data_IF_117603303761
#
_entry.id   IF_117603303761
#
_cell.length_a   1.000
_cell.length_b   1.000
_cell.length_c   1.000
_cell.angle_alpha   90.00
_cell.angle_beta   90.00
_cell.angle_gamma   90.00
#
_symmetry.space_group_name_H-M   'P 1'
#
loop_
_entity.id
_entity.type
_entity.pdbx_description
1 polymer ?
#
# COMPACT_ATOMS: atom_id res chain seq x y z
N UNK A 1 11.02 29.69 28.24
CA UNK A 1 11.50 28.59 27.55
C UNK A 1 9.97 27.80 26.77
N UNK A 2 10.19 28.26 25.39
CA UNK A 2 8.59 28.07 24.76
C UNK A 2 8.66 26.40 24.54
N UNK A 3 7.75 25.84 25.51
CA UNK A 3 7.39 24.44 24.80
C UNK A 3 6.20 24.67 23.34
N UNK A 4 7.02 23.79 22.80
CA UNK A 4 6.33 23.94 21.19
C UNK A 4 5.03 22.66 21.87
N UNK A 5 4.11 22.72 21.85
CA UNK A 5 3.13 21.58 21.92
C UNK A 5 3.09 21.17 20.35
N UNK A 6 3.18 20.00 20.02
CA UNK A 6 2.66 19.24 19.25
C UNK A 6 1.41 19.93 18.48
N UNK A 7 1.22 20.25 17.86
CA UNK A 7 -0.39 20.84 17.07
C UNK A 7 -0.72 19.35 16.86
N UNK A 8 -2.41 19.00 17.77
CA UNK A 8 -2.19 17.79 17.11
C UNK A 8 -2.74 17.49 15.76
N UNK A 9 -2.91 18.41 15.20
CA UNK A 9 -3.30 18.23 13.67
C UNK A 9 -2.12 17.48 13.04
N UNK A 10 -0.67 17.84 13.50
CA UNK A 10 0.07 17.29 13.03
C UNK A 10 0.60 16.14 13.49
N UNK A 11 -0.11 15.46 14.69
CA UNK A 11 -0.04 13.96 15.16
C UNK A 11 -0.82 13.14 14.12
N UNK A 12 -1.83 13.14 14.11
CA UNK A 12 -3.29 12.88 13.00
C UNK A 12 -2.53 12.26 11.79
N UNK A 13 -2.19 13.73 11.30
CA UNK A 13 -1.34 13.41 9.73
C UNK A 13 -0.27 12.45 9.70
N UNK A 14 0.60 12.74 10.57
CA UNK A 14 1.78 11.91 10.65
C UNK A 14 1.26 10.34 10.97
N UNK A 15 0.51 9.93 11.88
CA UNK A 15 -0.22 8.51 11.97
C UNK A 15 -0.80 8.42 10.79
N UNK A 16 -2.00 8.53 9.93
CA UNK A 16 -2.22 8.83 8.63
C UNK A 16 -1.30 8.30 7.95
N UNK A 17 -0.23 9.19 7.28
CA UNK A 17 0.92 9.02 6.33
C UNK A 17 1.54 7.95 6.69
N UNK A 18 1.79 7.40 8.25
CA UNK A 18 2.61 6.16 8.20
C UNK A 18 2.19 5.18 7.93
N UNK A 19 0.56 5.20 8.56
CA UNK A 19 0.06 3.61 7.77
C UNK A 19 -0.22 3.63 6.64
N UNK A 20 -0.34 4.44 6.13
CA UNK A 20 -0.83 4.83 4.39
C UNK A 20 0.52 4.23 3.85
N UNK A 21 1.91 4.99 4.03
CA UNK A 21 3.26 4.15 3.43
C UNK A 21 3.84 3.05 4.06
N UNK A 22 3.01 2.01 4.99
CA UNK A 22 3.06 1.41 5.18
C UNK A 22 2.57 0.29 4.39
N UNK A 23 0.98 0.61 4.46
CA UNK A 23 -0.14 -0.30 3.65
C UNK A 23 0.56 -0.40 2.16
N UNK A 24 1.30 0.84 1.62
CA UNK A 24 1.73 0.52 0.26
C UNK A 24 3.26 -0.30 -0.07
N UNK A 25 4.22 0.19 1.33
CA UNK A 25 4.90 -0.76 1.01
C UNK A 25 4.37 -2.74 1.30
N UNK A 26 3.75 -2.84 1.77
CA UNK A 26 3.06 -4.35 2.01
C UNK A 26 2.59 -4.66 0.96
N UNK A 27 1.50 -4.01 -0.39
CA UNK A 27 1.13 -4.28 -1.53
C UNK A 27 2.56 -4.04 -2.95
N UNK A 28 2.97 -2.99 -2.73
CA UNK A 28 4.41 -3.15 -3.14
C UNK A 28 5.33 -4.59 -3.59
N UNK A 29 5.50 -5.17 -1.68
CA UNK A 29 6.31 -5.76 -1.93
C UNK A 29 5.42 -7.42 -2.20
N UNK A 30 4.18 -7.39 -2.09
CA UNK A 30 3.28 -8.89 -2.33
C UNK A 30 3.73 -8.49 -3.86
N UNK A 31 3.09 -7.76 -4.69
CA UNK A 31 3.07 -7.08 -6.22
C UNK A 31 4.43 -7.75 -7.09
N UNK A 32 5.69 -7.15 -6.49
CA UNK A 32 7.10 -7.68 -6.65
C UNK A 32 7.06 -9.03 -6.78
N UNK A 33 6.68 -10.09 -5.67
CA UNK A 33 6.53 -10.60 -5.79
C UNK A 33 5.76 -12.19 -6.77
N UNK A 34 4.89 -11.76 -6.87
CA UNK A 34 3.51 -11.92 -7.98
C UNK A 34 4.12 -11.51 -9.48
N UNK A 35 4.53 -10.55 -9.74
CA UNK A 35 5.39 -10.11 -10.98
C UNK A 35 6.71 -10.84 -10.97
N UNK A 36 7.63 -11.05 -10.36
CA UNK A 36 8.92 -11.80 -10.53
C UNK A 36 8.50 -13.32 -10.97
N UNK A 37 7.36 -14.10 -10.40
CA UNK A 37 6.71 -15.10 -10.89
C UNK A 37 6.23 -15.06 -12.44
N UNK A 38 5.43 -14.05 -12.24
CA UNK A 38 3.99 -13.72 -14.01
C UNK A 38 4.51 -13.19 -14.80
N UNK A 39 4.99 -12.85 -15.51
CA UNK A 39 5.56 -12.13 -17.04
C UNK A 39 4.03 -11.01 -17.50
N UNK A 40 3.47 -11.49 -16.84
CA UNK A 40 2.13 -10.59 -17.50
C UNK A 40 1.98 -9.87 -16.80
N UNK A 41 2.14 -9.49 -15.51
CA UNK A 41 2.24 -8.16 -14.69
C UNK A 41 3.21 -7.67 -14.65
N UNK A 42 3.83 -7.49 -15.25
CA UNK A 42 5.39 -7.30 -15.61
C UNK A 42 5.57 -5.75 -16.67
N UNK A 43 4.29 -6.04 -17.06
CA UNK A 43 3.90 -5.29 -18.36
C UNK A 43 2.33 -4.47 -18.26
N UNK A 44 2.53 -3.49 -18.43
CA UNK A 44 0.71 -2.41 -18.62
C UNK A 44 0.07 -3.52 -19.43
N UNK A 45 -0.91 -3.84 -18.74
CA UNK A 45 -1.97 -4.78 -18.84
C UNK A 45 -3.35 -3.70 -19.83
N UNK A 46 -3.00 -4.11 -21.21
CA UNK A 46 -4.09 -3.42 -22.29
C UNK A 46 -5.33 -3.92 -22.01
N UNK A 47 -5.53 -4.26 -20.76
CA UNK A 47 -7.33 -5.11 -21.21
C UNK A 47 -8.45 -4.28 -20.36
N UNK A 48 -9.98 -4.65 -20.20
CA UNK A 48 -10.87 -3.96 -19.48
C UNK A 48 -10.56 -4.03 -18.17
N UNK A 49 -10.86 -3.43 -17.29
CA UNK A 49 -10.48 -3.21 -15.63
C UNK A 49 -11.16 -4.70 -15.03
N UNK A 50 -12.32 -5.30 -15.55
CA UNK A 50 -12.82 -5.86 -14.78
C UNK A 50 -12.27 -7.88 -15.23
N UNK A 51 -11.68 -7.66 -16.51
CA UNK A 51 -10.96 -8.37 -16.86
C UNK A 51 -8.92 -8.97 -16.06
N UNK A 52 -9.18 -7.53 -15.59
CA UNK A 52 -7.60 -7.23 -15.23
C UNK A 52 -7.82 -8.18 -13.73
N UNK A 53 -9.37 -7.84 -13.40
CA UNK A 53 -9.40 -7.78 -12.06
C UNK A 53 -9.35 -10.06 -12.00
N UNK A 54 -9.78 -10.57 -13.06
CA UNK A 54 -9.84 -11.80 -13.21
C UNK A 54 -8.23 -12.47 -13.48
N UNK A 55 -7.35 -11.55 -14.03
CA UNK A 55 -5.94 -12.10 -14.11
C UNK A 55 -5.26 -11.74 -13.07
N UNK A 56 -5.56 -10.37 -12.02
CA UNK A 56 -5.09 -10.98 -10.60
C UNK A 56 -5.28 -11.75 -9.80
N UNK A 57 -6.60 -12.18 -9.64
CA UNK A 57 -7.12 -13.08 -8.89
C UNK A 57 -6.45 -14.93 -9.35
N UNK A 58 -6.64 -14.79 -10.44
CA UNK A 58 -6.08 -15.78 -11.08
C UNK A 58 -4.03 -16.19 -10.90
N UNK A 59 -3.69 -15.29 -10.95
CA UNK A 59 -2.70 -15.25 -10.38
C UNK A 59 -2.52 -15.28 -8.46
N UNK A 60 -3.29 -14.92 -7.90
CA UNK A 60 -3.07 -15.44 -6.61
C UNK A 60 -3.27 -16.76 -6.27
N UNK A 61 -4.56 -17.16 -6.80
CA UNK A 61 -4.79 -18.62 -6.76
C UNK A 61 -3.84 -19.34 -7.74
N UNK A 62 -2.91 -19.43 -8.57
CA UNK A 62 -1.97 -20.31 -9.45
C UNK A 62 -0.80 -19.89 -8.21
N UNK A 63 -0.15 -18.55 -7.68
CA UNK A 63 0.50 -18.13 -6.89
C UNK A 63 0.57 -19.37 -5.72
N UNK A 64 -0.55 -19.55 -5.23
CA UNK A 64 -1.01 -20.55 -3.97
C UNK A 64 -0.77 -21.86 -4.39
N UNK A 65 -1.31 -22.10 -5.82
CA UNK A 65 -1.30 -23.46 -5.89
C UNK A 65 0.69 -24.02 -6.20
N UNK A 66 1.24 -22.89 -7.06
CA UNK A 66 2.49 -23.34 -7.41
C UNK A 66 3.28 -23.80 -5.64
N UNK A 67 3.08 -23.07 -4.94
CA UNK A 67 3.64 -23.01 -3.35
C UNK A 67 3.38 -23.72 -3.01
N UNK A 68 2.26 -24.68 -2.92
CA UNK A 68 1.64 -26.37 -2.65
C UNK A 68 2.20 -27.03 -2.54
N UNK A 69 2.70 -27.26 -4.45
CA UNK A 69 3.27 -27.74 -4.80
C UNK A 69 4.71 -28.49 -5.04
N UNK A 70 5.31 -27.00 -4.95
CA UNK A 70 6.98 -26.75 -5.08
C UNK A 70 7.76 -26.78 -4.01
N UNK A 71 6.82 -26.11 -2.73
CA UNK A 71 7.25 -25.17 -1.59
C UNK A 71 7.46 -23.55 -1.57
N UNK A 72 8.53 -23.50 -0.67
CA UNK A 72 8.43 -22.21 -0.33
C UNK A 72 9.74 -21.69 -1.04
N UNK A 73 9.53 -20.47 -2.15
CA UNK A 73 11.12 -20.77 -2.23
C UNK A 73 11.58 -19.36 -2.21
N UNK A 74 12.86 -19.46 -0.90
CA UNK A 74 13.08 -17.65 -0.88
C UNK A 74 13.10 -16.41 -1.87
N UNK A 75 14.60 -17.62 -2.25
CA UNK A 75 14.75 -16.38 -3.62
C UNK A 75 13.91 -15.52 -4.52
N UNK A 76 12.68 -16.23 -5.15
CA UNK A 76 11.72 -15.75 -5.88
C UNK A 76 10.60 -14.86 -4.80
N UNK A 77 11.16 -15.03 -4.02
CA UNK A 77 10.59 -14.08 -2.68
C UNK A 77 11.19 -12.20 -2.41
N UNK A 78 12.63 -12.26 -2.78
CA UNK A 78 13.88 -11.40 -2.04
C UNK A 78 13.65 -10.19 -3.29
N UNK A 79 13.56 -10.89 -4.39
CA UNK A 79 13.41 -9.99 -5.35
C UNK A 79 12.41 -9.06 -5.60
N UNK A 80 13.32 -7.92 -5.34
CA UNK A 80 11.63 -6.38 -5.44
C UNK A 80 12.04 -6.15 -7.23
N UNK A 81 10.84 -5.81 -7.25
CA UNK A 81 10.22 -5.43 -8.72
C UNK A 81 10.39 -3.59 -7.73
N UNK A 82 11.72 -3.11 -7.88
CA UNK A 82 11.21 -1.67 -8.05
C UNK A 82 10.09 -1.02 -8.43
N UNK A 83 8.94 -0.67 -7.94
CA UNK A 83 7.65 -0.31 -8.27
C UNK A 83 8.17 1.08 -8.19
N UNK A 84 8.70 1.80 -8.99
CA UNK A 84 8.82 2.95 -9.66
C UNK A 84 7.75 3.88 -8.97
N UNK A 85 8.00 5.33 -8.50
CA UNK A 85 6.80 6.04 -7.51
C UNK A 85 6.54 6.36 -8.62
N UNK A 86 4.93 6.14 -8.99
CA UNK A 86 4.00 6.80 -9.89
C UNK A 86 4.12 8.50 -10.18
N UNK A 87 5.11 8.94 -11.20
CA UNK A 87 5.12 10.20 -11.15
C UNK A 87 3.50 11.38 -10.94
N UNK A 88 4.09 12.38 -10.45
CA UNK A 88 3.01 12.84 -9.80
C UNK A 88 2.35 13.58 -11.00
N UNK A 89 1.53 12.75 -11.89
CA UNK A 89 0.59 13.75 -12.56
C UNK A 89 -0.23 14.91 -11.74
N UNK A 90 0.01 15.66 -11.86
CA UNK A 90 -0.84 17.03 -11.79
C UNK A 90 -0.53 18.00 -10.26
N UNK A 91 0.01 19.11 -10.15
CA UNK A 91 0.17 19.97 -9.51
C UNK A 91 -1.16 20.74 -8.90
N UNK A 92 -2.12 20.26 -9.12
CA UNK A 92 -3.87 20.68 -9.02
C UNK A 92 -3.84 20.39 -7.65
N UNK A 93 -4.90 21.22 -7.31
CA UNK A 93 -5.25 20.61 -5.86
C UNK A 93 -5.87 19.25 -5.83
N UNK A 94 -6.01 18.59 -4.39
CA UNK A 94 -6.78 17.35 -4.05
C UNK A 94 -8.14 17.55 -4.20
N UNK A 95 -8.73 17.24 -4.64
CA UNK A 95 -10.56 16.85 -5.14
C UNK A 95 -10.89 17.16 -3.49
N UNK A 96 -11.50 17.67 -2.99
CA UNK A 96 -12.87 17.60 -1.69
C UNK A 96 -13.16 15.71 -1.43
N UNK A 97 -13.71 15.41 -2.32
CA UNK A 97 -13.90 13.58 -2.08
C UNK A 97 -12.50 13.18 -1.73
N UNK A 98 -11.34 13.09 -2.23
CA UNK A 98 -10.42 12.74 -1.43
C UNK A 98 -9.52 13.63 -0.45
N UNK A 99 -9.80 14.58 -0.09
CA UNK A 99 -9.27 15.21 1.34
C UNK A 99 -10.49 14.79 2.36
N UNK A 100 -11.69 14.55 2.50
CA UNK A 100 -12.53 14.38 3.20
C UNK A 100 -12.38 12.77 3.67
N UNK A 101 -12.06 11.60 2.55
CA UNK A 101 -11.04 10.23 2.42
C UNK A 101 -10.18 10.06 3.52
N UNK A 102 -9.33 11.08 3.25
CA UNK A 102 -7.92 11.16 4.02
C UNK A 102 -8.70 11.96 5.31
N UNK A 103 -9.25 12.38 5.73
CA UNK A 103 -9.42 12.95 6.92
C UNK A 103 -10.67 12.08 7.60
N UNK A 104 -11.43 11.41 7.08
CA UNK A 104 -12.03 10.31 7.96
C UNK A 104 -11.06 9.18 8.05
N UNK A 105 -10.53 8.84 7.56
CA UNK A 105 -9.22 7.71 7.62
C UNK A 105 -8.40 8.02 8.65
N UNK A 106 -8.05 9.65 9.02
CA UNK A 106 -6.92 9.61 9.60
C UNK A 106 -8.00 9.85 11.09
N UNK A 107 -9.04 10.40 11.68
CA UNK A 107 -9.75 9.99 12.03
C UNK A 107 -10.10 8.96 12.93
N UNK A 108 -10.30 7.77 12.21
CA UNK A 108 -10.63 6.46 12.24
C UNK A 108 -9.02 6.37 13.26
N UNK A 109 -8.14 6.28 12.55
CA UNK A 109 -6.65 5.49 12.99
C UNK A 109 -6.21 6.43 14.63
N UNK A 110 -6.83 7.52 14.62
CA UNK A 110 -6.71 7.92 16.13
C UNK A 110 -8.00 7.69 16.91
N UNK A 111 -8.98 6.92 16.51
CA UNK A 111 -10.21 6.96 17.64
C UNK A 111 -9.74 5.41 18.21
N UNK A 112 -10.18 5.43 19.69
CA UNK A 112 -10.07 3.71 20.33
C UNK A 112 -10.27 2.97 19.35
N UNK A 113 -11.26 2.64 18.83
CA UNK A 113 -11.02 1.35 17.64
C UNK A 113 -10.54 1.27 16.76
N UNK A 114 -9.60 2.86 16.01
CA UNK A 114 -8.66 2.28 14.94
C UNK A 114 -7.03 2.33 15.36
N UNK A 115 -7.16 2.97 16.94
CA UNK A 115 -5.80 3.10 17.07
C UNK A 115 -4.75 1.97 17.08
N UNK A 116 -3.68 2.29 17.11
CA UNK A 116 -2.67 0.35 17.55
C UNK A 116 -1.62 1.58 18.70
N UNK A 117 -1.18 0.12 19.60
CA UNK A 117 -0.36 0.14 20.16
C UNK A 117 1.43 1.08 19.39
N UNK A 118 1.51 0.77 18.51
CA UNK A 118 2.91 1.05 17.99
C UNK A 118 2.90 2.33 16.97
N UNK A 119 1.97 2.95 17.11
CA UNK A 119 1.29 4.39 15.74
C UNK A 119 2.56 5.63 16.40
N UNK A 120 2.24 5.64 17.41
CA UNK A 120 2.97 6.44 18.04
C UNK A 120 4.41 6.05 18.35
N UNK A 121 4.88 5.52 18.81
CA UNK A 121 6.60 5.43 19.21
C UNK A 121 7.26 5.54 17.76
N UNK A 122 6.88 5.84 16.68
CA UNK A 122 7.56 5.92 15.17
C UNK A 122 7.28 7.53 14.62
N UNK A 123 6.61 8.71 15.91
CA UNK A 123 6.42 9.99 15.54
C UNK A 123 7.36 10.84 16.55
#
# INVERSE_FOLDING_TARGET
MAFCQKRPRLKKKRVFNYRLSRARRFVECVFGILCNKWRILHTPINLNPDFVEVIVLATCVLHNFVRLRDGIRFEETLLSCDMTDIPVIGTGNPSLKSKDIRDKLADYFVSPSGSVPWQYDII
#
